data_IF_539184061811
#
_entry.id   IF_539184061811
#
_cell.length_a   1.000
_cell.length_b   1.000
_cell.length_c   1.000
_cell.angle_alpha   90.00
_cell.angle_beta   90.00
_cell.angle_gamma   90.00
#
_symmetry.space_group_name_H-M   'P 1'
#
loop_
_entity.id
_entity.type
_entity.pdbx_description
1 polymer ?
#
# COMPACT_ATOMS: atom_id res chain seq x y z
N UNK A 1 -11.45 32.00 -7.80
CA UNK A 1 -12.14 32.07 -7.14
C UNK A 1 -11.77 32.69 -5.31
N UNK A 2 -12.70 33.39 -4.93
CA UNK A 2 -12.32 33.77 -3.65
C UNK A 2 -11.96 32.84 -2.21
N UNK A 3 -11.67 33.06 -1.33
CA UNK A 3 -10.41 32.41 -0.57
C UNK A 3 -12.14 31.80 0.51
N UNK A 4 -12.89 32.86 0.76
CA UNK A 4 -14.06 32.39 1.62
C UNK A 4 -14.94 31.42 1.00
N UNK A 5 -14.78 31.28 -0.14
CA UNK A 5 -16.18 30.33 -1.05
C UNK A 5 -15.28 29.12 -1.37
N UNK A 6 -14.19 29.03 -1.34
CA UNK A 6 -13.33 27.76 -1.35
C UNK A 6 -13.09 26.91 -0.26
N UNK A 7 -13.32 27.66 1.18
CA UNK A 7 -13.14 26.86 2.37
C UNK A 7 -14.28 26.76 2.88
N UNK A 8 -15.89 27.25 2.23
CA UNK A 8 -16.96 26.66 2.42
C UNK A 8 -17.03 25.64 1.52
N UNK A 9 -16.91 25.35 0.51
CA UNK A 9 -16.52 24.34 -0.51
C UNK A 9 -15.63 23.04 -0.37
N UNK A 10 -14.93 23.58 0.37
CA UNK A 10 -13.63 22.34 0.97
C UNK A 10 -14.30 21.64 2.51
N UNK A 11 -15.09 23.02 3.19
CA UNK A 11 -15.56 22.17 4.82
C UNK A 11 -17.05 21.15 3.78
N UNK A 12 -18.03 21.51 3.10
CA UNK A 12 -18.90 20.87 2.69
C UNK A 12 -18.85 19.79 2.01
N UNK A 13 -18.19 19.65 0.63
CA UNK A 13 -17.77 18.91 0.01
C UNK A 13 -18.03 17.10 0.43
N UNK A 14 -18.95 16.57 -0.40
CA UNK A 14 -19.28 15.26 0.65
C UNK A 14 -19.43 14.17 -1.21
N UNK A 15 -18.38 12.83 -1.05
CA UNK A 15 -18.63 12.41 -2.44
C UNK A 15 -18.95 11.20 -2.07
N UNK A 16 -19.76 11.07 -1.16
CA UNK A 16 -20.63 10.12 -0.86
C UNK A 16 -22.08 10.43 -0.75
N UNK A 17 -23.14 9.26 -0.68
CA UNK A 17 -24.15 9.37 0.23
C UNK A 17 -24.24 9.41 1.49
N UNK A 18 -24.57 10.16 2.81
CA UNK A 18 -24.19 10.12 4.32
C UNK A 18 -25.41 9.57 4.45
N UNK A 19 -26.64 9.18 3.76
CA UNK A 19 -27.48 8.77 4.27
C UNK A 19 -27.53 7.15 4.30
N UNK A 20 -26.54 6.87 3.08
CA UNK A 20 -26.15 5.17 2.85
C UNK A 20 -25.37 4.85 3.62
N UNK A 21 -24.71 5.44 4.93
CA UNK A 21 -23.61 4.90 5.51
C UNK A 21 -24.22 3.95 6.66
N UNK A 22 -23.68 2.46 6.23
CA UNK A 22 -24.20 1.75 7.49
C UNK A 22 -23.21 1.87 8.32
N UNK A 23 -23.83 1.52 10.06
CA UNK A 23 -23.26 1.85 11.02
C UNK A 23 -23.86 0.81 11.72
N UNK A 24 -24.81 -0.10 11.50
CA UNK A 24 -25.60 -1.26 12.22
C UNK A 24 -25.10 -2.50 12.47
N UNK A 25 -23.81 -2.85 11.40
CA UNK A 25 -23.39 -4.15 10.54
C UNK A 25 -22.14 -4.10 10.83
N UNK A 26 -21.58 -5.12 12.20
CA UNK A 26 -20.11 -5.34 12.08
C UNK A 26 -19.06 -6.03 10.65
N UNK A 27 -20.08 -6.67 9.80
CA UNK A 27 -19.36 -7.65 8.59
C UNK A 27 -18.99 -6.14 7.34
N UNK A 28 -20.00 -5.18 7.50
CA UNK A 28 -19.52 -4.19 6.96
C UNK A 28 -18.05 -2.98 6.99
N UNK A 29 -17.50 -2.83 5.65
CA UNK A 29 -16.57 -2.09 6.05
C UNK A 29 -16.60 -0.40 7.13
N UNK A 30 -15.41 -0.17 7.62
CA UNK A 30 -15.47 0.93 8.80
C UNK A 30 -16.29 1.93 8.27
N UNK A 31 -16.98 3.15 8.34
CA UNK A 31 -17.17 4.21 7.59
C UNK A 31 -16.59 5.55 7.05
N UNK A 32 -15.22 5.25 7.38
CA UNK A 32 -14.21 6.04 6.57
C UNK A 32 -13.98 5.14 5.02
N UNK A 33 -14.02 3.82 4.81
CA UNK A 33 -13.64 2.98 3.94
C UNK A 33 -15.40 3.14 2.93
N UNK A 34 -16.23 2.67 3.87
CA UNK A 34 -17.69 3.24 2.93
C UNK A 34 -18.01 4.06 2.22
N UNK A 35 -17.40 5.53 3.14
CA UNK A 35 -17.68 7.07 2.48
C UNK A 35 -16.19 7.15 1.33
N UNK A 36 -15.41 5.87 1.25
CA UNK A 36 -14.37 6.33 0.25
C UNK A 36 -14.62 5.31 -0.82
N UNK A 37 -15.75 4.19 -1.04
CA UNK A 37 -15.23 3.33 -1.55
C UNK A 37 -16.16 3.56 -2.95
N UNK A 38 -17.38 4.19 -3.24
CA UNK A 38 -17.26 5.05 -4.60
C UNK A 38 -16.30 5.45 -5.68
N UNK A 39 -15.64 5.66 -5.02
CA UNK A 39 -14.36 6.65 -5.60
C UNK A 39 -13.36 5.67 -5.50
N UNK A 40 -13.11 4.35 -4.61
CA UNK A 40 -12.35 3.78 -4.60
C UNK A 40 -12.56 2.96 -6.22
N UNK A 41 -13.62 2.39 -6.38
CA UNK A 41 -13.63 1.51 -7.55
C UNK A 41 -14.05 2.12 -8.78
N UNK A 42 -14.34 3.35 -8.55
CA UNK A 42 -14.47 4.41 -10.02
C UNK A 42 -12.76 4.42 -10.48
N UNK A 43 -12.10 4.81 -9.97
CA UNK A 43 -10.56 4.83 -10.02
C UNK A 43 -9.99 3.89 -10.55
N UNK A 44 -10.00 3.09 -9.87
CA UNK A 44 -9.33 1.55 -9.97
C UNK A 44 -10.37 0.63 -11.19
N UNK A 45 -11.53 0.38 -11.33
CA UNK A 45 -12.32 0.64 -13.03
C UNK A 45 -11.78 1.43 -13.61
N UNK A 46 -11.39 2.73 -13.97
CA UNK A 46 -10.77 3.64 -14.77
C UNK A 46 -9.35 2.83 -15.15
N UNK A 47 -8.23 3.03 -13.85
CA UNK A 47 -7.09 2.32 -14.08
C UNK A 47 -7.15 1.08 -14.75
N UNK A 48 -8.13 -0.06 -14.26
CA UNK A 48 -7.87 -1.39 -15.56
C UNK A 48 -8.40 -1.36 -16.77
N UNK A 49 -9.10 -0.14 -17.39
CA UNK A 49 -9.71 0.20 -18.50
C UNK A 49 -8.52 0.68 -18.90
N UNK A 50 -7.77 1.89 -18.40
CA UNK A 50 -6.90 1.99 -19.35
C UNK A 50 -5.72 1.35 -19.41
N UNK A 51 -5.22 0.55 -18.24
CA UNK A 51 -3.87 0.21 -18.70
C UNK A 51 -4.21 -1.71 -18.38
N UNK A 52 -3.37 -2.13 -19.42
CA UNK A 52 -3.55 -3.41 -19.37
C UNK A 52 -2.05 -3.86 -19.06
N UNK A 53 -1.92 -4.87 -17.62
CA UNK A 53 -0.90 -5.03 -16.82
C UNK A 53 -0.09 -6.17 -18.19
N UNK A 54 1.54 -5.69 -17.93
CA UNK A 54 2.19 -7.25 -18.32
C UNK A 54 1.95 -8.07 -17.24
N UNK A 55 3.09 -9.05 -17.77
CA UNK A 55 3.19 -10.01 -16.73
C UNK A 55 3.64 -10.28 -14.99
N UNK A 56 4.86 -9.42 -15.20
CA UNK A 56 5.24 -9.10 -14.08
C UNK A 56 5.12 -7.72 -13.31
N UNK A 57 3.51 -8.07 -12.09
CA UNK A 57 3.42 -7.34 -11.34
C UNK A 57 3.63 -7.73 -9.86
N UNK A 58 3.67 -6.54 -8.93
CA UNK A 58 3.33 -6.71 -7.65
C UNK A 58 2.50 -6.48 -6.73
N UNK A 59 2.18 -7.31 -5.35
CA UNK A 59 1.55 -6.98 -4.16
C UNK A 59 2.47 -6.22 -3.11
N UNK A 60 1.75 -5.51 -2.54
CA UNK A 60 2.69 -5.10 -1.60
C UNK A 60 1.51 -3.75 -0.83
N UNK A 61 2.19 -3.34 0.32
CA UNK A 61 0.95 -2.25 1.36
C UNK A 61 1.48 -0.92 0.51
N UNK A 62 0.59 -0.15 0.74
CA UNK A 62 0.91 1.48 0.75
C UNK A 62 0.33 2.27 1.99
N UNK A 63 0.79 3.40 2.31
CA UNK A 63 0.38 4.20 3.37
C UNK A 63 -0.58 5.32 3.29
N UNK A 64 -1.74 5.78 3.87
CA UNK A 64 -1.75 6.85 3.47
C UNK A 64 -1.66 7.66 5.20
N UNK A 65 -1.18 8.74 4.77
CA UNK A 65 -0.83 9.45 5.98
C UNK A 65 -2.21 10.19 6.74
N UNK A 66 -2.73 9.79 8.08
CA UNK A 66 -3.15 10.40 8.71
C UNK A 66 -2.95 10.25 10.52
N UNK A 67 -3.68 11.13 11.14
CA UNK A 67 -3.00 10.98 12.48
C UNK A 67 -4.11 11.94 13.08
N UNK A 68 -5.31 12.17 12.91
CA UNK A 68 -6.30 12.08 13.14
C UNK A 68 -7.27 11.09 14.47
N UNK A 69 -8.49 11.26 14.42
CA UNK A 69 -9.53 10.39 15.21
C UNK A 69 -9.45 9.47 14.57
N UNK A 70 -9.15 8.28 14.27
CA UNK A 70 -9.79 6.95 13.55
C UNK A 70 -9.61 5.48 14.39
N UNK A 71 -10.29 4.66 13.98
CA UNK A 71 -9.59 3.48 14.57
C UNK A 71 -9.54 2.64 14.13
N UNK A 72 -9.22 2.91 12.12
CA UNK A 72 -9.00 2.21 11.61
C UNK A 72 -7.51 2.64 10.84
N UNK A 73 -6.85 3.43 11.52
CA UNK A 73 -5.49 3.77 10.71
C UNK A 73 -4.24 2.65 11.73
N UNK A 74 -3.34 2.35 10.63
CA UNK A 74 -2.20 1.50 11.15
C UNK A 74 -1.00 2.13 11.49
N UNK A 75 -0.08 1.54 12.83
CA UNK A 75 1.09 2.05 13.12
C UNK A 75 2.21 1.04 12.30
N UNK A 76 3.09 1.41 11.45
CA UNK A 76 4.15 0.72 10.22
C UNK A 76 5.00 1.43 10.87
N UNK A 77 5.87 1.11 11.96
CA UNK A 77 7.27 1.89 12.08
C UNK A 77 8.51 2.24 10.91
N UNK A 78 8.45 1.57 10.14
CA UNK A 78 9.45 1.45 9.57
C UNK A 78 8.69 2.28 8.08
N UNK A 79 8.08 3.00 7.67
CA UNK A 79 7.65 3.62 6.57
C UNK A 79 7.98 4.98 6.67
N UNK A 80 8.39 5.81 5.97
CA UNK A 80 8.48 7.37 6.23
C UNK A 80 7.71 7.52 7.06
N UNK A 81 6.11 7.38 6.42
CA UNK A 81 4.80 7.93 7.25
C UNK A 81 4.30 6.63 8.25
N UNK A 82 4.75 6.73 9.51
CA UNK A 82 4.58 5.84 10.34
C UNK A 82 2.81 5.59 10.77
N UNK A 83 2.26 6.71 10.63
CA UNK A 83 0.49 6.61 11.17
C UNK A 83 -0.02 6.83 9.92
N UNK A 84 -1.37 5.98 9.81
CA UNK A 84 -2.53 6.07 8.81
C UNK A 84 -3.20 4.98 8.28
N UNK A 85 -3.78 4.82 7.28
CA UNK A 85 -4.65 4.37 6.50
C UNK A 85 -3.41 3.09 5.92
N UNK A 86 -4.25 2.04 5.72
CA UNK A 86 -3.21 1.08 5.49
C UNK A 86 -3.71 0.29 4.54
N UNK A 87 -3.13 -0.12 3.02
CA UNK A 87 -4.01 -0.05 2.00
C UNK A 87 -3.07 -0.92 1.12
N UNK A 88 -3.90 -2.38 0.76
CA UNK A 88 -2.78 -3.41 -0.01
C UNK A 88 -3.17 -3.12 -1.89
N UNK A 89 -1.80 -3.23 -2.15
CA UNK A 89 -2.19 -2.90 -3.97
C UNK A 89 -1.35 -3.57 -4.74
N UNK A 90 -1.98 -3.67 -5.57
CA UNK A 90 -1.43 -4.54 -6.98
C UNK A 90 -1.01 -3.21 -7.89
N UNK A 91 0.85 -3.06 -7.93
CA UNK A 91 0.58 -2.35 -9.09
C UNK A 91 2.31 -3.22 -10.18
N UNK A 92 1.98 -1.96 -11.27
CA UNK A 92 2.91 -2.31 -12.26
C UNK A 92 3.84 -0.95 -12.47
N UNK A 93 4.92 -0.81 -12.71
CA UNK A 93 5.81 0.23 -12.85
C UNK A 93 5.20 2.16 -12.51
N UNK A 94 4.88 1.32 -10.83
CA UNK A 94 4.51 2.96 -9.87
C UNK A 94 2.98 3.43 -10.29
N UNK A 95 2.28 2.59 -11.82
CA UNK A 95 0.69 2.75 -11.72
C UNK A 95 0.19 1.95 -10.52
N UNK A 96 -0.72 2.02 -9.80
CA UNK A 96 -1.66 1.56 -8.73
C UNK A 96 -2.80 1.06 -9.83
N UNK A 97 -2.98 -0.44 -10.16
CA UNK A 97 -3.93 -0.91 -10.54
C UNK A 97 -5.57 -1.04 -9.69
N UNK A 98 -5.33 -1.97 -8.70
CA UNK A 98 -6.42 -2.14 -7.73
C UNK A 98 -5.93 -2.54 -6.66
N UNK A 99 -6.21 -2.13 -5.59
CA UNK A 99 -6.45 -2.00 -4.19
C UNK A 99 -7.46 -2.52 -3.28
N UNK A 100 -6.93 -2.86 -2.16
CA UNK A 100 -8.06 -3.35 -1.16
C UNK A 100 -7.73 -2.59 0.09
N UNK A 101 -9.05 -2.24 0.95
CA UNK A 101 -8.44 -1.89 2.30
C UNK A 101 -8.00 -2.63 3.11
N UNK A 102 -6.99 -1.90 4.26
CA UNK A 102 -6.50 -2.88 5.51
C UNK A 102 -7.75 -2.87 6.53
N UNK A 103 -8.29 -3.85 6.95
CA UNK A 103 -9.27 -4.12 8.20
C UNK A 103 -8.64 -4.79 9.27
N UNK A 104 -8.70 -4.12 10.50
CA UNK A 104 -7.37 -4.75 11.56
C UNK A 104 -8.70 -5.61 12.27
N UNK A 105 -9.73 -5.95 12.28
CA UNK A 105 -10.92 -6.87 13.08
C UNK A 105 -11.11 -7.90 11.86
N UNK A 106 -10.80 -7.91 10.77
CA UNK A 106 -11.39 -9.06 9.96
C UNK A 106 -11.35 -10.15 10.83
N UNK A 107 -12.75 -10.87 10.59
CA UNK A 107 -12.47 -12.44 11.72
C UNK A 107 -11.16 -13.08 10.94
N UNK A 108 -10.30 -13.91 11.77
CA UNK A 108 -9.19 -14.75 11.07
C UNK A 108 -10.15 -15.87 10.74
N UNK A 109 -10.67 -15.98 9.56
CA UNK A 109 -11.42 -17.36 8.69
C UNK A 109 -10.39 -17.73 7.78
N UNK A 110 -9.79 -18.73 8.26
CA UNK A 110 -8.88 -18.83 6.86
C UNK A 110 -9.91 -18.85 5.49
N UNK A 111 -8.75 -18.26 4.44
CA UNK A 111 -9.84 -17.79 3.50
C UNK A 111 -9.34 -19.59 2.56
N UNK A 112 -10.71 -19.85 2.26
CA UNK A 112 -10.93 -21.35 1.67
C UNK A 112 -10.27 -20.69 -0.26
N UNK A 113 -9.24 -21.33 -0.36
CA UNK A 113 -9.33 -20.79 -2.18
C UNK A 113 -9.85 -22.39 -2.72
N UNK A 114 -11.24 -22.52 -3.38
CA UNK A 114 -11.29 -23.70 -4.29
C UNK A 114 -10.81 -23.19 -5.59
N UNK A 115 -9.56 -24.38 -6.03
CA UNK A 115 -8.77 -23.97 -7.21
C UNK A 115 -9.45 -24.31 -8.70
N UNK A 116 -9.63 -24.50 -9.21
CA UNK A 116 -10.37 -25.03 -10.52
C UNK A 116 -10.13 -26.39 -10.78
N UNK A 117 -11.12 -27.20 -11.08
CA UNK A 117 -10.82 -28.46 -11.09
C UNK A 117 -10.32 -29.13 -12.85
N UNK A 118 -9.13 -29.44 -12.10
CA UNK A 118 -8.55 -30.00 -13.40
C UNK A 118 -9.22 -30.98 -14.28
N UNK A 119 -9.77 -30.75 -15.82
CA UNK A 119 -10.20 -31.55 -16.26
C UNK A 119 -9.99 -32.94 -16.16
N UNK A 120 -10.86 -34.16 -15.83
CA UNK A 120 -9.52 -35.15 -16.03
C UNK A 120 -8.86 -35.96 -17.03
N UNK A 121 -7.59 -36.04 -16.83
CA UNK A 121 -6.74 -36.36 -17.36
C UNK A 121 -6.92 -37.60 -18.20
N UNK A 122 -7.18 -38.60 -19.30
CA UNK A 122 -7.59 -39.60 -19.72
C UNK A 122 -7.05 -40.61 -18.66
N UNK A 123 -7.58 -41.74 -18.77
CA UNK A 123 -7.85 -43.28 -17.51
C UNK A 123 -6.20 -43.41 -17.92
N UNK A 124 -5.45 -43.15 -16.20
CA UNK A 124 -4.15 -43.55 -16.24
C UNK A 124 -4.07 -45.65 -16.32
N UNK A 125 -3.52 -46.03 -16.93
CA UNK A 125 -3.27 -47.93 -17.14
C UNK A 125 -3.01 -48.12 -15.77
N UNK A 126 -3.40 -49.27 -15.24
CA UNK A 126 -2.96 -50.09 -14.02
C UNK A 126 -1.74 -49.92 -13.59
N UNK A 127 -1.07 -49.50 -12.06
CA UNK A 127 -0.29 -50.29 -11.57
C UNK A 127 0.92 -49.07 -11.04
N UNK A 128 0.69 -47.81 -10.41
CA UNK A 128 1.93 -47.74 -9.30
C UNK A 128 1.05 -47.15 -8.28
N UNK A 129 1.60 -47.43 -7.09
CA UNK A 129 0.81 -46.90 -5.79
C UNK A 129 1.02 -45.24 -5.79
N UNK A 130 -0.53 -44.58 -5.85
CA UNK A 130 -0.25 -43.40 -5.98
C UNK A 130 0.10 -42.70 -4.83
N UNK A 131 0.83 -42.15 -4.43
CA UNK A 131 1.30 -41.19 -3.46
C UNK A 131 0.38 -39.82 -3.17
N UNK A 132 -0.22 -39.67 -2.57
CA UNK A 132 -1.11 -38.29 -1.78
C UNK A 132 -2.09 -38.10 -2.77
N UNK A 133 -3.40 -37.52 -2.70
CA UNK A 133 -4.54 -37.35 -3.29
C UNK A 133 -3.94 -35.67 -2.96
N UNK A 134 -3.96 -34.59 -4.15
CA UNK A 134 -3.97 -33.31 -4.17
C UNK A 134 -4.94 -33.13 -2.93
N UNK A 135 -4.68 -31.77 -2.23
CA UNK A 135 -5.70 -31.27 -1.54
C UNK A 135 -6.51 -30.43 -2.22
N UNK A 136 -7.77 -30.66 -2.57
CA UNK A 136 -8.62 -29.84 -3.13
C UNK A 136 -9.07 -28.28 -3.43
N UNK A 137 -8.67 -28.16 -1.52
CA UNK A 137 -8.67 -26.95 -0.79
C UNK A 137 -7.75 -25.86 -0.36
N UNK A 138 -6.88 -24.96 -0.37
CA UNK A 138 -5.93 -24.54 0.17
C UNK A 138 -6.71 -23.51 1.27
N UNK A 139 -5.97 -23.73 2.43
CA UNK A 139 -6.62 -22.82 3.15
C UNK A 139 -5.11 -21.42 3.41
N UNK A 140 -5.62 -20.41 3.19
CA UNK A 140 -4.84 -19.11 3.42
C UNK A 140 -4.70 -18.65 4.60
N UNK A 141 -4.01 -17.72 5.10
CA UNK A 141 -4.69 -16.62 5.95
C UNK A 141 -5.21 -15.40 5.14
N UNK A 142 -5.72 -14.62 6.18
CA UNK A 142 -6.37 -13.37 5.62
C UNK A 142 -5.32 -12.71 4.48
N UNK A 143 -4.14 -12.57 5.19
CA UNK A 143 -3.27 -11.51 4.52
C UNK A 143 -2.69 -12.44 3.13
N UNK A 144 -2.60 -13.43 3.44
CA UNK A 144 -1.87 -14.18 2.09
C UNK A 144 -3.49 -14.51 0.66
N UNK A 145 -4.78 -14.35 1.47
CA UNK A 145 -5.82 -14.42 0.51
C UNK A 145 -5.96 -13.09 -0.10
N UNK A 146 -5.38 -12.11 0.56
CA UNK A 146 -5.57 -10.59 -0.44
C UNK A 146 -4.33 -10.82 -1.67
N UNK A 147 -3.75 -11.93 -1.48
CA UNK A 147 -2.90 -11.40 -3.04
C UNK A 147 -3.76 -12.12 -3.82
N UNK A 148 -4.26 -12.90 -3.58
CA UNK A 148 -5.28 -14.50 -4.57
C UNK A 148 -6.42 -12.87 -4.92
N UNK A 149 -6.87 -12.17 -4.25
CA UNK A 149 -8.18 -11.34 -4.42
C UNK A 149 -7.70 -10.35 -5.61
N UNK A 150 -6.49 -9.46 -5.12
CA UNK A 150 -6.16 -8.40 -5.73
C UNK A 150 -5.72 -9.45 -7.36
N UNK A 151 -4.99 -10.44 -7.36
CA UNK A 151 -4.96 -10.75 -8.71
C UNK A 151 -6.16 -11.24 -9.34
N UNK A 152 -6.75 -11.84 -8.63
CA UNK A 152 -8.31 -11.83 -9.66
C UNK A 152 -9.14 -10.97 -9.96
N UNK A 153 -8.82 -9.52 -9.40
CA UNK A 153 -9.69 -8.66 -10.08
C UNK A 153 -8.67 -7.96 -11.09
N UNK A 154 -7.23 -8.24 -12.12
CA UNK A 154 -7.06 -7.95 -13.11
C UNK A 154 -7.42 -9.28 -14.51
N UNK A 155 -6.78 -8.55 -15.61
CA UNK A 155 -7.64 -9.71 -16.62
C UNK A 155 -7.24 -10.81 -16.50
N UNK A 156 -7.72 -11.69 -17.14
CA UNK A 156 -7.31 -13.53 -16.96
C UNK A 156 -5.99 -13.28 -17.72
N UNK A 157 -4.90 -13.49 -17.57
CA UNK A 157 -3.52 -13.89 -17.74
C UNK A 157 -2.63 -14.59 -16.86
N UNK A 158 -1.70 -14.78 -17.53
CA UNK A 158 -0.76 -15.60 -16.77
C UNK A 158 0.18 -14.46 -16.00
N UNK A 159 0.46 -14.05 -14.79
CA UNK A 159 1.39 -13.30 -14.19
C UNK A 159 2.33 -13.96 -13.39
N UNK A 160 3.14 -13.19 -13.10
CA UNK A 160 4.21 -13.56 -12.20
C UNK A 160 4.32 -12.41 -11.25
N UNK A 161 3.47 -13.14 -9.81
CA UNK A 161 3.45 -12.28 -8.95
C UNK A 161 4.66 -12.24 -7.64
N UNK A 162 5.08 -10.65 -8.06
CA UNK A 162 6.60 -10.70 -7.09
C UNK A 162 4.90 -9.97 -5.25
N UNK A 163 6.00 -10.47 -4.35
CA UNK A 163 5.55 -9.69 -2.77
C UNK A 163 6.40 -10.12 -2.05
N UNK A 164 6.17 -8.95 -0.72
CA UNK A 164 7.35 -9.13 -0.28
C UNK A 164 7.05 -10.70 1.16
N UNK A 165 8.02 -10.66 1.95
CA UNK A 165 7.86 -11.69 3.05
C UNK A 165 6.95 -11.25 4.14
N UNK A 166 5.77 -10.45 4.34
CA UNK A 166 4.76 -10.56 5.17
C UNK A 166 3.31 -11.03 4.43
N UNK A 167 3.42 -11.17 3.04
CA UNK A 167 2.61 -12.60 2.30
C UNK A 167 3.12 -14.06 2.19
N UNK A 168 4.10 -13.86 2.01
CA UNK A 168 5.28 -14.97 1.46
C UNK A 168 4.69 -16.51 2.51
N UNK A 169 4.44 -17.18 1.74
CA UNK A 169 3.94 -18.94 2.59
C UNK A 169 3.81 -19.88 1.67
N UNK A 170 4.48 -21.12 1.36
CA UNK A 170 4.08 -22.10 0.60
C UNK A 170 2.72 -22.00 0.59
N UNK A 171 2.13 -22.53 1.11
CA UNK A 171 0.59 -22.68 0.93
C UNK A 171 0.23 -21.41 -0.55
N UNK A 172 0.26 -20.22 -0.17
CA UNK A 172 -0.03 -18.88 -1.27
C UNK A 172 0.73 -19.51 -2.29
N UNK A 173 2.06 -19.97 -2.28
CA UNK A 173 2.73 -19.66 -3.39
C UNK A 173 2.04 -21.22 -4.18
N UNK A 174 1.96 -22.30 -4.01
CA UNK A 174 1.25 -23.20 -4.26
C UNK A 174 -0.33 -23.01 -4.85
N UNK A 175 -1.04 -22.22 -4.17
CA UNK A 175 -2.21 -21.31 -4.79
C UNK A 175 -2.43 -20.75 -5.88
N UNK A 176 -1.50 -19.85 -5.90
CA UNK A 176 -0.95 -18.97 -7.04
C UNK A 176 -0.80 -19.79 -8.44
N UNK A 177 0.29 -20.92 -8.41
CA UNK A 177 0.69 -21.94 -8.90
C UNK A 177 -0.42 -22.71 -9.54
N UNK A 178 -1.04 -22.90 -8.91
CA UNK A 178 -2.41 -24.26 -9.55
C UNK A 178 -3.50 -23.57 -10.07
N UNK A 179 -3.61 -22.30 -9.65
CA UNK A 179 -4.48 -20.26 -9.87
C UNK A 179 -3.58 -20.42 -11.52
N UNK A 180 -2.41 -21.15 -11.87
CA UNK A 180 -1.82 -20.75 -13.52
C UNK A 180 -1.17 -19.71 -13.43
N UNK A 181 -0.66 -19.08 -12.03
CA UNK A 181 0.28 -17.85 -11.92
C UNK A 181 1.55 -18.22 -11.59
N UNK A 182 3.04 -17.65 -11.74
CA UNK A 182 4.06 -17.72 -11.09
C UNK A 182 4.28 -16.60 -10.06
N UNK A 183 4.71 -17.31 -9.17
CA UNK A 183 4.72 -16.43 -7.89
C UNK A 183 6.58 -16.27 -7.31
N UNK A 184 7.26 -14.98 -6.35
CA UNK A 184 8.31 -14.45 -6.10
C UNK A 184 8.06 -14.34 -5.19
N UNK A 185 8.48 -14.17 -3.96
CA UNK A 185 8.91 -13.62 -2.76
C UNK A 185 10.05 -13.65 -1.82
N UNK A 186 9.76 -12.67 -0.88
CA UNK A 186 11.34 -13.11 0.06
C UNK A 186 10.97 -13.86 1.26
N UNK A 187 11.01 -14.60 1.90
CA UNK A 187 10.56 -15.66 3.40
C UNK A 187 10.97 -15.09 4.57
N UNK A 188 10.25 -15.22 5.11
CA UNK A 188 10.42 -15.28 6.36
C UNK A 188 11.12 -16.86 7.45
N UNK A 189 11.51 -16.72 8.52
CA UNK A 189 11.92 -18.06 8.83
C UNK A 189 10.76 -18.67 9.93
N UNK A 190 9.97 -17.94 9.66
CA UNK A 190 8.51 -18.43 10.22
C UNK A 190 7.26 -18.82 9.26
N UNK A 191 7.40 -18.46 8.14
CA UNK A 191 6.40 -19.13 7.35
C UNK A 191 6.10 -20.12 6.45
N UNK A 192 6.93 -21.12 7.36
CA UNK A 192 6.28 -22.83 6.99
C UNK A 192 7.38 -23.11 5.88
N UNK A 193 8.43 -22.45 6.17
CA UNK A 193 10.02 -23.23 5.22
C UNK A 193 10.28 -24.38 6.24
N UNK A 194 11.28 -25.07 5.67
CA UNK A 194 12.35 -25.89 6.13
C UNK A 194 12.77 -25.92 7.33
N UNK A 195 12.79 -26.88 8.10
CA UNK A 195 13.80 -26.31 9.01
C UNK A 195 15.17 -26.26 9.23
N UNK A 196 15.74 -27.04 7.73
CA UNK A 196 17.04 -26.46 7.72
C UNK A 196 17.44 -24.84 7.12
N UNK A 197 16.45 -24.90 6.27
CA UNK A 197 16.58 -23.65 6.36
C UNK A 197 16.32 -22.39 6.98
N UNK A 198 15.29 -22.51 8.20
CA UNK A 198 15.05 -22.05 9.42
C UNK A 198 16.15 -21.64 10.33
N UNK A 199 16.69 -22.91 10.56
CA UNK A 199 18.14 -23.10 11.35
C UNK A 199 19.09 -21.90 11.07
N UNK A 200 19.38 -22.61 9.69
CA UNK A 200 20.49 -21.79 9.22
C UNK A 200 20.72 -20.24 8.98
N UNK A 201 19.36 -19.55 8.72
CA UNK A 201 18.78 -18.27 8.78
C UNK A 201 18.81 -17.73 10.23
N UNK A 202 18.77 -18.59 11.30
CA UNK A 202 19.03 -18.26 12.81
C UNK A 202 19.93 -18.01 13.35
N UNK A 203 21.18 -18.92 12.67
CA UNK A 203 22.69 -18.87 13.01
C UNK A 203 23.19 -17.62 12.20
N UNK A 204 22.86 -17.49 10.70
CA UNK A 204 23.53 -16.53 10.16
C UNK A 204 23.98 -15.32 11.19
N UNK A 205 23.18 -14.69 11.86
CA UNK A 205 23.75 -13.58 12.60
C UNK A 205 25.14 -14.07 13.36
N UNK A 206 24.96 -14.99 13.83
CA UNK A 206 26.51 -14.87 14.12
C UNK A 206 27.83 -15.49 13.12
N UNK A 207 27.61 -15.32 11.82
CA UNK A 207 28.11 -16.06 10.84
C UNK A 207 28.59 -17.40 10.91
N UNK A 208 27.25 -18.19 11.47
CA UNK A 208 27.73 -19.46 11.05
C UNK A 208 26.09 -20.95 10.49
N UNK A 209 26.20 -19.34 9.69
CA UNK A 209 24.94 -20.46 8.51
C UNK A 209 25.05 -21.47 7.87
N UNK A 210 26.75 -21.72 7.37
CA UNK A 210 26.92 -22.59 7.02
C UNK A 210 27.37 -22.71 5.75
N UNK A 211 26.64 -21.19 5.15
CA UNK A 211 27.12 -21.02 3.64
C UNK A 211 28.01 -20.11 3.10
N UNK A 212 29.22 -20.49 1.88
CA UNK A 212 30.05 -19.27 1.61
C UNK A 212 28.99 -17.96 0.29
N UNK A 213 29.66 -17.44 0.57
CA UNK A 213 29.22 -15.84 -0.22
C UNK A 213 29.24 -16.39 -1.50
N UNK A 214 27.67 -15.88 -1.84
CA UNK A 214 27.06 -16.44 -3.56
C UNK A 214 26.76 -17.32 -2.93
N UNK A 215 26.81 -18.40 -2.56
CA UNK A 215 26.16 -19.97 -2.47
C UNK A 215 24.95 -19.97 -1.99
N UNK A 216 23.85 -20.50 -2.79
CA UNK A 216 22.43 -21.15 -3.25
C UNK A 216 22.11 -22.68 -2.78
N UNK A 217 21.31 -22.71 -1.86
CA UNK A 217 20.96 -23.91 -1.30
C UNK A 217 19.36 -23.89 -2.01
N UNK A 218 19.13 -25.10 -2.59
CA UNK A 218 17.42 -24.75 -3.14
C UNK A 218 17.12 -26.30 -2.23
N UNK A 219 15.80 -26.03 -1.65
CA UNK A 219 14.57 -27.46 -1.16
C UNK A 219 13.30 -27.27 -1.66
N UNK A 220 13.13 -28.12 -2.28
CA UNK A 220 11.80 -28.05 -2.76
C UNK A 220 10.64 -28.34 -1.62
N UNK A 221 9.53 -28.08 -1.87
CA UNK A 221 8.22 -28.88 -1.05
C UNK A 221 8.32 -29.89 -1.42
N UNK A 222 7.60 -30.93 -0.87
CA UNK A 222 7.00 -32.66 -0.43
C UNK A 222 6.14 -32.78 -1.85
N UNK A 223 5.68 -31.95 -2.67
CA UNK A 223 4.62 -31.81 -3.86
C UNK A 223 5.90 -31.17 -4.60
N UNK A 224 6.92 -30.96 -4.67
CA UNK A 224 7.50 -30.26 -5.61
C UNK A 224 7.24 -28.65 -6.49
N UNK A 225 6.08 -28.26 -5.59
CA UNK A 225 5.54 -27.37 -6.36
C UNK A 225 6.11 -25.56 -6.26
N UNK A 226 6.37 -25.76 -5.19
CA UNK A 226 7.80 -24.36 -4.63
C UNK A 226 8.98 -24.66 -4.15
N UNK A 227 9.73 -23.57 -5.09
CA UNK A 227 11.20 -24.01 -4.53
C UNK A 227 11.35 -23.03 -2.96
N UNK A 228 12.16 -23.75 -2.37
CA UNK A 228 12.16 -23.02 -1.06
C UNK A 228 13.91 -22.53 -1.43
N UNK A 229 14.04 -21.27 -1.79
CA UNK A 229 15.89 -20.94 -1.86
C UNK A 229 16.61 -20.12 -0.79
N UNK A 230 16.88 -20.55 -0.60
CA UNK A 230 18.93 -19.92 0.43
C UNK A 230 19.45 -19.62 -0.37
N UNK A 231 19.90 -17.89 -0.33
CA UNK A 231 21.26 -17.27 -1.16
C UNK A 231 21.83 -16.55 -0.09
N UNK A 232 23.14 -16.52 -0.10
CA UNK A 232 24.14 -16.05 0.91
C UNK A 232 25.11 -14.91 0.57
N UNK A 233 24.06 -13.93 0.47
CA UNK A 233 24.81 -12.03 -0.29
C UNK A 233 25.66 -11.63 1.38
N UNK A 234 25.42 -10.59 2.03
CA UNK A 234 25.53 -9.80 2.98
C UNK A 234 25.23 -10.77 3.92
N UNK A 235 23.55 -11.13 4.28
CA UNK A 235 23.34 -11.88 4.89
C UNK A 235 22.71 -12.78 4.22
N UNK A 236 22.21 -14.22 5.03
CA UNK A 236 21.36 -15.39 4.18
C UNK A 236 19.92 -14.88 3.77
N UNK A 237 19.63 -14.16 2.86
CA UNK A 237 18.15 -14.30 2.09
C UNK A 237 17.91 -15.55 1.47
N UNK A 238 16.33 -15.41 2.22
CA UNK A 238 15.14 -16.70 2.10
C UNK A 238 14.24 -16.28 0.81
N UNK A 239 14.10 -17.18 0.00
CA UNK A 239 13.19 -17.20 -1.16
C UNK A 239 12.33 -18.28 -1.19
N UNK A 240 10.87 -17.66 -1.56
CA UNK A 240 10.16 -18.56 -2.37
C UNK A 240 10.08 -18.47 -3.69
N UNK A 241 9.65 -19.53 -4.68
CA UNK A 241 9.40 -19.67 -5.82
C UNK A 241 8.61 -20.56 -6.12
N UNK A 242 8.00 -20.21 -7.65
CA UNK A 242 7.46 -21.08 -8.58
C UNK A 242 7.74 -20.93 -9.42
N UNK A 243 8.93 -20.22 -9.98
CA UNK A 243 9.66 -20.09 -11.32
C UNK A 243 10.90 -20.37 -11.58
N UNK A 244 11.49 -19.77 -10.43
CA UNK A 244 12.92 -20.15 -10.23
C UNK A 244 13.09 -21.50 -9.46
N UNK A 245 14.01 -22.35 -10.12
CA UNK A 245 14.31 -23.53 -9.14
C UNK A 245 15.79 -23.32 -8.22
N UNK A 246 16.11 -21.92 -8.68
CA UNK A 246 17.29 -21.71 -7.87
C UNK A 246 18.73 -22.94 -8.28
N UNK A 247 18.91 -23.17 -8.76
CA UNK A 247 20.36 -23.98 -9.63
C UNK A 247 20.87 -22.98 -9.78
N UNK A 248 21.95 -23.15 -9.76
CA UNK A 248 23.66 -23.07 -9.41
C UNK A 248 23.77 -21.89 -11.30
N UNK A 249 23.49 -22.73 -12.35
CA UNK A 249 23.17 -22.27 -13.51
C UNK A 249 22.45 -21.04 -13.87
N UNK A 250 21.61 -20.72 -12.80
CA UNK A 250 20.48 -19.92 -12.95
C UNK A 250 21.26 -18.62 -12.01
N UNK A 251 22.16 -17.75 -12.83
CA UNK A 251 22.69 -16.74 -12.54
C UNK A 251 22.45 -15.53 -13.53
N UNK A 252 22.39 -14.43 -12.69
CA UNK A 252 22.22 -13.33 -13.80
C UNK A 252 23.47 -12.07 -13.32
N UNK A 253 24.17 -11.55 -14.45
CA UNK A 253 24.85 -10.81 -14.07
C UNK A 253 24.61 -9.14 -13.57
N UNK A 254 25.13 -8.78 -12.47
CA UNK A 254 24.49 -7.27 -12.03
C UNK A 254 25.45 -6.40 -11.49
N UNK A 255 25.37 -5.12 -11.79
CA UNK A 255 26.84 -4.30 -11.50
C UNK A 255 26.39 -4.21 -10.27
N UNK A 256 27.30 -4.26 -9.11
CA UNK A 256 27.12 -3.73 -7.23
C UNK A 256 27.70 -3.28 -7.02
N UNK A 257 27.66 -2.37 -5.95
CA UNK A 257 28.76 -1.19 -5.67
C UNK A 257 29.56 -2.15 -3.93
N UNK A 258 30.43 -2.04 -3.87
CA UNK A 258 31.24 -1.96 -2.65
C UNK A 258 30.26 -2.31 -0.99
N UNK A 259 29.89 -3.35 -0.70
CA UNK A 259 28.89 -2.83 1.14
C UNK A 259 29.86 -2.21 1.42
N UNK A 260 29.18 -1.06 2.46
CA UNK A 260 29.54 -0.61 3.49
C UNK A 260 30.20 -1.67 4.75
N UNK A 261 30.89 -1.59 5.49
CA UNK A 261 31.11 -2.62 6.60
C UNK A 261 30.60 -2.40 7.71
N UNK A 262 29.80 -3.10 7.98
CA UNK A 262 28.58 -3.20 8.63
C UNK A 262 28.64 -4.51 9.79
N UNK A 263 29.74 -5.39 9.89
CA UNK A 263 30.22 -6.47 10.91
C UNK A 263 30.74 -7.76 9.99
N UNK A 264 30.95 -8.86 10.96
CA UNK A 264 30.84 -9.93 10.35
C UNK A 264 30.25 -10.85 9.12
N UNK A 265 29.41 -9.95 8.67
CA UNK A 265 28.42 -10.29 7.51
C UNK A 265 28.93 -9.98 6.44
N UNK A 266 29.78 -8.82 6.75
CA UNK A 266 29.81 -7.76 5.26
C UNK A 266 31.17 -8.34 5.05
N UNK A 267 32.09 -8.74 5.79
CA UNK A 267 33.60 -9.07 5.18
C UNK A 267 33.46 -10.58 4.23
N UNK A 268 33.01 -11.29 3.66
CA UNK A 268 33.06 -12.10 2.92
C UNK A 268 32.93 -11.18 1.48
N UNK A 269 31.59 -10.45 1.12
CA UNK A 269 31.60 -9.85 -0.04
C UNK A 269 32.20 -8.44 -0.60
N UNK A 270 32.97 -8.70 1.14
CA UNK A 270 34.64 -7.25 0.66
C UNK A 270 35.26 -7.93 -0.14
N UNK A 271 36.22 -8.68 0.65
CA UNK A 271 36.81 -10.03 0.23
C UNK A 271 36.81 -10.23 -1.45
N UNK A 272 35.32 -10.61 -1.72
CA UNK A 272 35.01 -10.57 -3.18
C UNK A 272 35.22 -9.60 -4.40
N UNK A 273 34.55 -8.19 -3.74
CA UNK A 273 34.84 -7.02 -4.20
C UNK A 273 36.57 -6.61 -4.32
N UNK A 274 37.58 -7.28 -3.65
CA UNK A 274 38.99 -6.37 -3.26
C UNK A 274 38.91 -5.10 -3.24
N UNK A 275 39.50 -4.04 -4.35
CA UNK A 275 40.02 -3.10 -3.88
C UNK A 275 38.87 -2.20 -5.21
N UNK A 276 38.21 -2.95 -5.80
CA UNK A 276 36.99 -2.62 -6.57
C UNK A 276 36.14 -1.74 -5.66
N UNK A 277 35.65 -0.44 -6.22
CA UNK A 277 34.19 -0.16 -5.35
C UNK A 277 32.78 -0.54 -6.42
N UNK A 278 33.08 -1.24 -7.37
CA UNK A 278 32.18 -1.40 -8.12
C UNK A 278 32.47 -2.96 -9.04
N UNK A 279 31.39 -3.69 -9.10
CA UNK A 279 32.06 -5.09 -9.57
C UNK A 279 30.90 -5.29 -10.02
N UNK A 280 30.78 -6.46 -11.28
CA UNK A 280 30.02 -7.09 -12.33
C UNK A 280 30.07 -8.53 -11.31
N UNK A 281 28.91 -8.80 -10.74
CA UNK A 281 28.75 -10.05 -10.10
C UNK A 281 27.73 -11.21 -11.02
N UNK A 282 28.00 -12.61 -10.80
CA UNK A 282 26.57 -12.76 -11.18
C UNK A 282 25.81 -13.68 -9.96
N UNK A 283 24.96 -13.42 -10.07
CA UNK A 283 24.11 -13.45 -8.57
C UNK A 283 22.75 -14.55 -8.69
N UNK A 284 22.16 -14.93 -8.37
CA UNK A 284 21.09 -15.89 -8.45
C UNK A 284 19.73 -14.77 -9.42
N UNK A 285 19.67 -15.17 -10.37
CA UNK A 285 18.63 -14.86 -11.37
C UNK A 285 17.11 -14.48 -10.74
N UNK A 286 16.64 -15.42 -9.60
CA UNK A 286 15.54 -14.89 -8.47
C UNK A 286 16.09 -13.64 -7.93
N UNK A 287 17.25 -13.48 -7.22
CA UNK A 287 17.19 -12.40 -6.73
C UNK A 287 17.24 -11.38 -7.60
N UNK A 288 17.87 -11.28 -8.79
CA UNK A 288 17.99 -10.07 -9.47
C UNK A 288 16.68 -9.54 -9.97
N UNK A 289 16.08 -10.80 -10.72
CA UNK A 289 14.39 -10.26 -10.59
C UNK A 289 13.56 -9.73 -9.86
N UNK A 290 13.56 -10.70 -8.24
CA UNK A 290 12.78 -10.27 -7.57
C UNK A 290 13.27 -8.51 -6.97
N UNK A 291 14.27 -7.91 -6.92
CA UNK A 291 14.72 -6.59 -6.71
C UNK A 291 14.55 -5.73 -8.25
N UNK A 292 14.65 -6.59 -9.29
CA UNK A 292 13.69 -5.64 -10.08
C UNK A 292 12.32 -4.76 -10.46
N UNK A 293 11.69 -6.15 -9.83
CA UNK A 293 10.59 -5.99 -10.24
C UNK A 293 9.55 -5.64 -8.44
N UNK A 294 10.06 -6.07 -7.52
CA UNK A 294 9.51 -5.26 -6.47
C UNK A 294 9.15 -4.45 -5.89
N UNK A 295 9.76 -2.85 -6.47
CA UNK A 295 9.54 -1.70 -6.26
C UNK A 295 8.48 -1.54 -7.02
N UNK A 296 7.59 -1.89 -7.44
CA UNK A 296 6.47 -1.58 -8.34
C UNK A 296 5.48 -0.62 -7.09
N UNK A 297 5.14 -0.92 -5.94
CA UNK A 297 4.31 -0.08 -5.18
C UNK A 297 5.58 0.94 -4.69
N UNK A 298 6.31 0.74 -4.16
CA UNK A 298 7.32 1.89 -3.86
C UNK A 298 7.49 3.24 -5.03
N UNK A 299 7.61 2.66 -6.42
CA UNK A 299 7.85 4.18 -7.21
C UNK A 299 6.34 4.60 -6.95
N UNK A 300 5.48 4.06 -6.97
CA UNK A 300 3.82 4.56 -7.10
C UNK A 300 3.64 5.95 -5.94
N UNK A 301 4.36 5.01 -4.77
CA UNK A 301 4.13 6.01 -3.17
C UNK A 301 5.19 6.97 -2.99
N UNK A 302 6.45 6.71 -4.03
CA UNK A 302 7.47 7.62 -4.16
C UNK A 302 7.27 9.11 -5.25
N UNK A 303 6.68 8.57 -6.47
CA UNK A 303 5.71 9.71 -7.59
C UNK A 303 4.39 10.36 -6.57
N UNK A 304 3.65 9.76 -5.56
CA UNK A 304 3.04 10.67 -5.23
C UNK A 304 3.43 11.51 -4.13
N UNK A 305 4.41 11.04 -3.24
CA UNK A 305 4.77 12.26 -2.56
C UNK A 305 5.63 13.25 -2.75
N UNK A 306 6.18 13.30 -4.08
CA UNK A 306 6.83 14.86 -4.44
C UNK A 306 5.93 15.63 -4.65
N UNK A 307 4.60 15.46 -4.69
CA UNK A 307 3.87 16.91 -4.96
C UNK A 307 2.33 16.49 -4.01
N UNK A 308 2.10 15.50 -2.84
CA UNK A 308 1.28 15.17 -2.00
C UNK A 308 0.53 16.59 -1.51
N UNK A 309 -0.59 16.77 -1.25
CA UNK A 309 -1.30 17.71 -1.08
C UNK A 309 -1.28 17.97 0.48
N UNK A 310 0.06 19.17 0.57
CA UNK A 310 -0.07 19.68 2.21
C UNK A 310 -1.37 20.16 3.16
N UNK A 311 -2.03 20.14 2.97
CA UNK A 311 -3.49 20.94 3.44
C UNK A 311 -4.04 19.79 4.87
N UNK A 312 -3.47 19.78 6.13
CA UNK A 312 -4.19 19.58 7.30
C UNK A 312 -5.96 19.37 6.67
N UNK A 313 -6.58 17.89 6.77
CA UNK A 313 -7.84 17.63 6.96
C UNK A 313 -8.28 17.88 8.26
N UNK A 314 -9.33 18.61 8.64
CA UNK A 314 -9.63 18.88 9.85
C UNK A 314 -11.12 18.23 9.95
N UNK A 315 -11.47 17.64 8.75
CA UNK A 315 -13.03 16.66 9.21
C UNK A 315 -13.15 15.38 8.26
N UNK A 316 -12.08 14.65 9.45
CA UNK A 316 -12.99 13.42 9.15
C UNK A 316 -11.56 12.28 8.21
N UNK A 317 -11.88 11.44 8.44
CA UNK A 317 -10.98 10.51 7.77
C UNK A 317 -10.95 9.90 6.66
N UNK A 318 -12.09 9.89 6.07
CA UNK A 318 -12.86 9.98 4.86
C UNK A 318 -11.84 11.02 3.72
N UNK A 319 -11.77 12.40 4.12
CA UNK A 319 -10.98 13.49 3.54
C UNK A 319 -9.80 13.09 3.29
N UNK A 320 -9.04 12.42 4.24
CA UNK A 320 -7.52 12.24 3.71
C UNK A 320 -7.41 11.50 2.75
N UNK A 321 -8.58 10.20 2.59
CA UNK A 321 -8.54 8.94 1.83
C UNK A 321 -8.92 9.80 0.69
N UNK A 322 -9.87 10.07 0.35
CA UNK A 322 -10.55 11.07 -0.83
C UNK A 322 -8.74 12.12 -1.31
N UNK A 323 -8.47 12.84 -0.80
CA UNK A 323 -7.11 14.06 -1.48
C UNK A 323 -5.71 13.75 -1.62
N UNK A 324 -5.41 12.87 -0.23
CA UNK A 324 -3.92 12.49 0.02
C UNK A 324 -3.79 10.97 -0.84
N UNK A 325 -4.92 10.58 -1.15
CA UNK A 325 -4.61 8.78 -1.40
C UNK A 325 -5.20 9.10 -2.77
N UNK A 326 -6.92 9.19 -2.94
CA UNK A 326 -7.19 9.01 -4.47
C UNK A 326 -7.30 9.79 -5.44
N UNK A 327 -7.27 11.29 -4.93
CA UNK A 327 -6.79 12.38 -6.13
C UNK A 327 -5.20 12.02 -6.69
N UNK A 328 -4.06 11.74 -5.64
CA UNK A 328 -2.66 11.92 -6.22
C UNK A 328 -2.61 10.36 -6.60
N UNK A 329 -3.19 9.48 -6.33
CA UNK A 329 -3.49 8.11 -6.99
C UNK A 329 -3.64 8.46 -8.53
N UNK A 330 -4.92 9.15 -8.85
CA UNK A 330 -5.58 9.86 -10.23
C UNK A 330 -4.28 10.54 -11.33
N UNK A 331 -4.01 11.57 -10.66
CA UNK A 331 -3.24 12.31 -11.34
C UNK A 331 -1.51 11.44 -10.89
N UNK A 332 -1.31 10.53 -10.26
CA UNK A 332 -0.13 9.60 -10.74
C UNK A 332 -0.39 8.81 -11.71
N UNK A 333 -1.52 8.15 -11.62
CA UNK A 333 -1.57 6.99 -13.12
C UNK A 333 -1.96 8.24 -14.55
N UNK A 334 -2.44 8.95 -13.83
CA UNK A 334 -1.88 9.50 -15.52
C UNK A 334 -1.19 10.32 -15.87
N UNK A 335 -0.21 10.79 -14.89
CA UNK A 335 0.59 11.17 -15.21
C UNK A 335 1.69 9.69 -15.98
N UNK A 336 1.94 8.98 -15.51
CA UNK A 336 2.36 7.14 -15.58
C UNK A 336 1.85 6.96 -17.17
N UNK A 337 0.08 7.72 -17.46
CA UNK A 337 -0.02 6.74 -18.87
C UNK A 337 -0.05 7.79 -20.06
N UNK A 338 0.48 9.15 -19.65
CA UNK A 338 1.22 9.66 -20.69
C UNK A 338 2.20 10.04 -21.14
N UNK A 339 3.50 9.08 -20.28
CA UNK A 339 4.69 8.63 -20.74
C UNK A 339 4.69 7.29 -21.34
N UNK A 340 3.45 6.96 -21.67
CA UNK A 340 4.05 5.36 -21.76
C UNK A 340 2.83 5.27 -23.02
N UNK A 341 1.70 6.65 -22.90
CA UNK A 341 0.71 5.99 -24.22
C UNK A 341 1.62 7.03 -25.31
N UNK A 342 1.39 7.18 -26.64
CA UNK A 342 1.94 8.06 -28.01
C UNK A 342 0.77 9.12 -28.30
N UNK A 343 -0.26 8.90 -27.26
CA UNK A 343 -1.69 9.52 -27.53
C UNK A 343 -2.18 10.23 -26.35
N UNK A 344 -2.55 11.46 -26.76
CA UNK A 344 -2.19 12.23 -27.48
C UNK A 344 -1.01 13.05 -27.95
N UNK A 345 -0.72 13.34 -29.66
CA UNK A 345 0.32 13.51 -29.97
C UNK A 345 0.88 15.05 -29.21
N UNK A 346 1.23 15.46 -27.72
CA UNK A 346 2.23 16.08 -27.16
C UNK A 346 3.53 15.63 -26.73
N UNK A 347 4.44 16.35 -26.85
CA UNK A 347 5.34 16.35 -25.67
C UNK A 347 5.02 15.80 -24.73
N UNK A 348 5.52 14.35 -24.16
CA UNK A 348 5.27 14.01 -22.91
C UNK A 348 5.94 15.23 -21.77
N UNK A 349 5.11 15.05 -20.57
CA UNK A 349 5.53 15.84 -19.23
C UNK A 349 6.69 14.94 -18.62
N UNK A 350 8.14 15.34 -18.43
CA UNK A 350 9.32 14.86 -17.82
C UNK A 350 8.35 14.80 -16.32
N UNK A 351 8.32 15.40 -15.70
CA UNK A 351 7.75 15.98 -14.15
C UNK A 351 5.89 15.73 -13.55
N UNK A 352 6.05 15.29 -12.90
CA UNK A 352 4.25 15.67 -12.05
C UNK A 352 4.04 16.86 -12.23
N UNK A 353 4.61 17.66 -11.47
CA UNK A 353 4.63 19.23 -11.22
C UNK A 353 4.16 19.66 -12.39
N UNK A 354 4.70 19.64 -13.72
CA UNK A 354 4.48 20.27 -14.41
C UNK A 354 3.05 19.26 -15.52
N UNK A 355 2.77 18.24 -15.30
CA UNK A 355 1.73 17.17 -15.41
C UNK A 355 0.09 17.80 -14.68
N UNK A 356 0.44 18.50 -13.55
CA UNK A 356 -0.28 18.40 -12.45
C UNK A 356 -0.58 20.06 -13.37
N UNK A 357 0.06 20.93 -13.13
CA UNK A 357 0.30 22.57 -13.90
C UNK A 357 -0.74 22.21 -15.27
N UNK A 358 -0.03 21.52 -16.24
CA UNK A 358 -1.47 21.54 -17.19
C UNK A 358 -2.52 21.30 -17.18
N UNK A 359 -2.77 20.21 -16.33
CA UNK A 359 -4.26 19.74 -16.07
C UNK A 359 -4.69 20.84 -15.16
N UNK A 360 -4.46 21.21 -14.25
CA UNK A 360 -5.13 22.77 -13.45
C UNK A 360 -5.13 23.92 -14.48
N UNK A 361 -4.42 24.28 -15.20
CA UNK A 361 -4.37 25.10 -16.33
C UNK A 361 -5.78 24.89 -17.62
N UNK A 362 -6.05 23.74 -18.07
CA UNK A 362 -6.85 23.05 -18.97
C UNK A 362 -8.19 23.32 -18.08
N UNK A 363 -8.30 22.93 -16.41
CA UNK A 363 -9.50 23.13 -15.89
C UNK A 363 -10.28 24.20 -15.59
N UNK A 364 -8.93 25.23 -15.22
CA UNK A 364 -9.09 27.25 -15.17
C UNK A 364 -9.79 27.40 -16.73
N UNK A 365 -8.78 27.00 -17.18
CA UNK A 365 -9.42 27.74 -18.60
C UNK A 365 -11.02 27.11 -19.22
N UNK A 366 -11.59 25.94 -18.95
CA UNK A 366 -12.72 25.10 -18.80
C UNK A 366 -13.80 25.99 -18.37
N UNK A 367 -13.30 25.97 -16.87
CA UNK A 367 -14.45 26.36 -16.04
C UNK A 367 -14.25 27.64 -15.10
N UNK A 368 -13.56 29.02 -15.85
CA UNK A 368 -13.02 30.22 -15.04
C UNK A 368 -14.31 31.08 -16.13
N UNK A 369 -14.43 30.04 -16.68
CA UNK A 369 -15.44 31.08 -17.65
C UNK A 369 -17.08 30.95 -17.19
N UNK A 370 -17.96 30.20 -16.84
CA UNK A 370 -18.79 29.97 -15.92
C UNK A 370 -18.95 30.63 -14.51
N UNK A 371 -17.40 31.14 -14.47
CA UNK A 371 -17.67 32.03 -12.73
C UNK A 371 -17.51 33.12 -13.14
N UNK A 372 -17.11 33.77 -14.63
CA UNK A 372 -17.19 35.32 -15.09
C UNK A 372 -18.98 35.92 -15.20
N UNK A 373 -20.09 34.64 -15.93
CA UNK A 373 -20.98 34.89 -15.91
C UNK A 373 -22.17 35.41 -14.70
N UNK A 374 -21.76 35.17 -13.59
CA UNK A 374 -22.16 35.71 -12.19
C UNK A 374 -21.17 37.20 -11.49
N UNK A 375 -21.31 38.17 -12.17
CA UNK A 375 -21.07 39.70 -12.10
C UNK A 375 -21.90 40.13 -12.24
N UNK A 376 -22.39 40.92 -11.05
CA UNK A 376 -23.03 41.99 -10.22
C UNK A 376 -24.01 41.97 -9.43
N UNK A 377 -22.79 41.90 -7.84
CA UNK A 377 -23.75 42.51 -6.72
C UNK A 377 -22.50 43.20 -6.54
N UNK A 378 -22.48 44.27 -6.31
CA UNK A 378 -21.71 45.42 -5.70
C UNK A 378 -20.30 45.13 -4.96
N UNK A 379 -18.99 45.45 -5.51
CA UNK A 379 -17.89 45.47 -4.52
C UNK A 379 -18.20 46.60 -3.28
N UNK A 380 -18.12 46.41 -2.33
CA UNK A 380 -17.82 47.24 -0.63
C UNK A 380 -16.12 47.31 -0.91
N UNK A 381 -15.72 47.95 -0.64
CA UNK A 381 -14.34 48.60 -0.48
C UNK A 381 -13.47 47.58 0.08
N UNK A 382 -12.28 47.32 -0.60
CA UNK A 382 -11.15 46.42 0.01
C UNK A 382 -10.36 46.96 1.19
N UNK A 383 -10.96 47.97 1.47
CA UNK A 383 -10.26 48.94 2.93
C UNK A 383 -10.85 48.52 4.69
N UNK A 384 -11.35 47.46 4.65
CA UNK A 384 -11.60 47.25 6.23
C UNK A 384 -11.17 45.49 6.56
N UNK A 385 -10.15 44.78 6.61
CA UNK A 385 -10.07 43.85 6.87
C UNK A 385 -8.59 43.43 7.71
N UNK A 386 -8.18 44.42 8.82
CA UNK A 386 -7.39 44.41 9.87
C UNK A 386 -8.60 44.01 11.27
N UNK A 387 -10.30 43.12 11.23
CA UNK A 387 -10.60 43.06 12.11
C UNK A 387 -10.05 42.36 13.24
N UNK A 388 -9.22 42.26 14.15
CA UNK A 388 -8.75 41.64 15.16
C UNK A 388 -9.52 41.02 16.12
N UNK A 389 -11.16 42.00 16.10
CA UNK A 389 -12.15 41.59 16.97
C UNK A 389 -12.57 39.90 16.24
N UNK A 390 -13.30 39.85 14.96
CA UNK A 390 -13.11 38.59 14.60
C UNK A 390 -12.29 37.30 14.72
N UNK A 391 -11.21 37.81 14.70
CA UNK A 391 -9.42 36.97 15.01
C UNK A 391 -9.61 36.28 16.82
N UNK A 392 -10.12 37.28 17.85
CA UNK A 392 -10.56 37.43 19.28
C UNK A 392 -11.66 36.60 19.45
N UNK A 393 -13.26 36.13 18.58
CA UNK A 393 -13.98 35.78 18.61
C UNK A 393 -13.69 34.57 18.05
N UNK A 394 -12.99 33.87 17.49
CA UNK A 394 -12.63 32.55 16.76
C UNK A 394 -11.93 32.05 17.93
N UNK A 395 -10.37 32.47 18.19
CA UNK A 395 -10.18 32.18 19.31
C UNK A 395 -11.02 32.01 21.19
N UNK A 396 -11.92 32.88 21.16
CA UNK A 396 -12.52 32.91 22.20
C UNK A 396 -13.92 31.51 22.14
N UNK A 397 -14.17 30.89 21.01
CA UNK A 397 -14.89 30.12 21.01
C UNK A 397 -14.42 28.71 21.04
N UNK A 398 -13.17 28.74 19.98
CA UNK A 398 -12.17 27.69 21.02
C UNK A 398 -11.67 27.38 22.29
N UNK A 399 -12.03 28.25 22.82
CA UNK A 399 -11.37 27.72 24.61
C UNK A 399 -12.69 27.76 25.10
N UNK A 400 -14.06 28.41 24.67
CA UNK A 400 -15.47 27.71 25.44
C UNK A 400 -15.61 26.10 24.89
N UNK A 401 -15.16 25.49 24.04
CA UNK A 401 -15.36 24.34 24.12
C UNK A 401 -14.51 23.53 24.68
N UNK A 402 -13.17 23.56 25.11
CA UNK A 402 -12.18 23.15 25.84
C UNK A 402 -12.41 22.81 27.28
N UNK A 403 -13.29 23.96 28.10
CA UNK A 403 -13.67 24.41 29.39
C UNK A 403 -15.07 23.04 29.66
N UNK A 404 -15.75 22.95 28.80
CA UNK A 404 -16.87 21.98 29.09
C UNK A 404 -16.47 20.58 28.62
N UNK A 405 -15.30 20.47 28.17
CA UNK A 405 -15.35 18.85 28.33
C UNK A 405 -14.22 18.50 29.95
N UNK A 406 -13.74 19.55 30.47
CA UNK A 406 -13.28 18.90 31.96
C UNK A 406 -13.62 19.39 33.12
N UNK A 407 -14.39 18.64 33.50
CA UNK A 407 -15.78 18.65 34.06
C UNK A 407 -14.56 18.25 36.02
N UNK A 408 -14.43 19.33 36.77
CA UNK A 408 -14.07 18.89 37.69
C UNK A 408 -14.83 19.53 38.63
N UNK A 409 -15.22 18.49 39.41
CA UNK A 409 -16.00 18.48 41.03
C UNK A 409 -15.45 19.06 42.08
N UNK A 410 -15.52 20.53 42.51
CA UNK A 410 -15.39 20.75 43.97
C UNK A 410 -16.47 21.40 44.41
N UNK A 411 -16.84 20.55 45.60
CA UNK A 411 -17.26 20.86 46.71
C UNK A 411 -17.85 22.17 47.16
N UNK A 412 -18.75 21.86 47.88
CA UNK A 412 -19.60 22.77 48.67
C UNK A 412 -18.87 23.22 49.72
N UNK A 413 -18.03 24.59 50.54
CA UNK A 413 -17.82 25.04 51.23
C UNK A 413 -19.05 26.89 51.98
N UNK A 414 -19.96 26.09 52.74
CA UNK A 414 -20.88 27.46 53.29
C UNK A 414 -20.10 28.26 54.10
N UNK A 415 -21.45 29.09 53.88
CA UNK A 415 -21.52 30.32 55.50
C UNK A 415 -21.13 31.66 54.84
N UNK A 416 -21.68 32.38 55.91
CA UNK A 416 -23.09 32.75 56.15
C UNK A 416 -23.46 34.38 56.52
N UNK A 417 -24.91 34.72 56.05
CA UNK A 417 -25.29 35.49 56.44
C UNK A 417 -25.50 37.12 55.47
N UNK A 418 -26.29 38.11 55.56
CA UNK A 418 -27.65 38.08 56.74
C UNK A 418 -28.47 39.32 55.85
N UNK A 419 -29.84 38.91 56.58
CA UNK A 419 -30.81 40.41 57.03
C UNK A 419 -31.75 40.67 55.30
N UNK A 420 -32.84 40.83 55.58
CA UNK A 420 -34.28 41.93 55.64
C UNK A 420 -34.43 42.25 54.45
N UNK A 421 -35.66 42.25 53.81
CA UNK A 421 -37.26 42.34 54.64
C UNK A 421 -38.46 41.82 53.29
N UNK A 422 -39.19 41.33 53.62
CA UNK A 422 -40.49 41.71 54.26
C UNK A 422 -41.68 42.34 53.37
N UNK A 423 -43.03 41.50 53.35
CA UNK A 423 -44.05 42.09 53.15
C UNK A 423 -44.59 41.19 51.90
N UNK A 424 -45.62 40.00 51.82
CA UNK A 424 -46.52 40.61 52.91
C UNK A 424 -47.44 38.86 52.60
#
# INVERSE_FOLDING_TARGET
MPLWRFEIISRYIRTFDHTLLDLGNEEDLPKAFQAAEPWSDLIQKVSAQLYIPGNNITVDECMVPFTGRSKDTTLVKNKPTPVGFKVWVIAQNGLFIRWMWHVKASPYTAIIVELPKKKPAAKPQQGKKRKGRPKETIALSNTAGVVIHLVNMLPKQTYHVFMDNLFSSPNLFRALREAGHGATGTARPNCGITKELKLAKGKDKAGASGFKYNEVKSIPTIDDLVAQIAWKDNSLVLFLSTVYSGADDQRTLKRRKKPANKGAQSKPIQETFGDAVIKVIPIPTISASYNDEMNHVDRGDQIRSYTSYEHRFRRGPWQALLWSFFLDVALANSFILQLKTSQPRWPPYKTLESWKRCISDALFIKFAQESGARKRSRAGKEEDMNDTQSRQNHLQRDINHLIHEVGIEEAQVGRPGTAAKSVR
#
